data_IF_248500599260
#
_entry.id   IF_248500599260
#
_cell.length_a   1.000
_cell.length_b   1.000
_cell.length_c   1.000
_cell.angle_alpha   90.00
_cell.angle_beta   90.00
_cell.angle_gamma   90.00
#
_symmetry.space_group_name_H-M   'P 1'
#
loop_
_entity.id
_entity.type
_entity.pdbx_description
1 polymer ?
#
# COMPACT_ATOMS: atom_id res chain seq x y z
N UNK A 1 -14.61 7.43 19.95
CA UNK A 1 -14.49 6.26 20.09
C UNK A 1 -14.87 5.56 19.36
N UNK A 2 -14.06 4.15 18.92
CA UNK A 2 -14.06 3.00 17.97
C UNK A 2 -15.90 2.68 18.31
N UNK A 3 -16.80 3.06 17.64
CA UNK A 3 -17.76 2.24 18.11
C UNK A 3 -17.45 0.95 17.59
N UNK A 4 -16.60 0.22 17.48
CA UNK A 4 -16.22 -1.71 17.16
C UNK A 4 -16.83 -2.36 18.19
N UNK A 5 -17.52 -3.19 18.29
CA UNK A 5 -17.74 -4.63 18.57
C UNK A 5 -17.26 -5.73 18.24
N UNK A 6 -16.71 -6.64 19.00
CA UNK A 6 -16.31 -7.98 18.71
C UNK A 6 -16.90 -9.30 19.14
N UNK A 7 -16.87 -10.30 17.80
CA UNK A 7 -17.80 -11.53 18.64
C UNK A 7 -16.47 -12.63 19.06
N UNK A 8 -16.88 -12.94 20.05
CA UNK A 8 -16.06 -14.05 21.06
C UNK A 8 -17.22 -14.89 20.89
N UNK A 9 -16.74 -16.16 19.98
CA UNK A 9 -16.96 -17.89 20.43
C UNK A 9 -16.24 -18.57 22.12
N UNK A 10 -17.63 -19.09 22.70
CA UNK A 10 -16.88 -19.62 23.99
C UNK A 10 -17.24 -21.19 23.78
N UNK A 11 -15.99 -21.52 23.97
CA UNK A 11 -16.11 -23.15 23.65
C UNK A 11 -15.95 -23.45 24.83
N UNK A 12 -17.05 -24.67 25.62
CA UNK A 12 -16.64 -25.06 27.33
C UNK A 12 -16.38 -26.65 27.45
N UNK A 13 -15.95 -27.25 28.21
CA UNK A 13 -15.52 -28.31 28.88
C UNK A 13 -16.47 -29.71 28.94
N UNK A 14 -17.79 -28.71 29.50
CA UNK A 14 -19.24 -29.71 30.21
C UNK A 14 -19.83 -28.73 29.97
N UNK A 15 -21.25 -29.23 30.36
CA UNK A 15 -22.86 -29.19 29.97
C UNK A 15 -22.92 -28.06 31.83
N UNK A 16 -22.18 -28.64 33.08
CA UNK A 16 -22.08 -28.12 33.87
C UNK A 16 -21.52 -26.26 34.31
N UNK A 17 -20.65 -26.41 33.49
CA UNK A 17 -20.11 -25.22 33.51
C UNK A 17 -20.89 -24.06 33.18
N UNK A 18 -22.37 -24.21 33.65
CA UNK A 18 -23.44 -23.32 33.34
C UNK A 18 -22.95 -21.95 34.08
N UNK A 19 -22.59 -21.94 35.19
CA UNK A 19 -22.45 -20.89 36.10
C UNK A 19 -20.68 -20.12 35.31
N UNK A 20 -20.04 -20.30 34.97
CA UNK A 20 -18.98 -20.15 34.47
C UNK A 20 -18.90 -19.44 32.80
N UNK A 21 -19.97 -19.82 31.86
CA UNK A 21 -20.73 -19.22 30.88
C UNK A 21 -21.08 -18.25 31.52
N UNK A 22 -22.40 -18.29 31.70
CA UNK A 22 -22.98 -16.71 32.63
C UNK A 22 -22.05 -15.49 32.91
N UNK A 23 -20.78 -16.18 33.76
CA UNK A 23 -19.80 -15.17 34.10
C UNK A 23 -19.07 -14.61 33.09
N UNK A 24 -18.93 -15.49 32.00
CA UNK A 24 -18.19 -14.54 30.96
C UNK A 24 -19.18 -14.13 29.99
N UNK A 25 -20.23 -14.71 29.73
CA UNK A 25 -21.07 -13.65 28.49
C UNK A 25 -21.08 -12.27 29.52
N UNK A 26 -21.81 -12.07 30.76
CA UNK A 26 -21.97 -11.38 30.94
C UNK A 26 -20.91 -10.12 31.10
N UNK A 27 -19.82 -10.59 31.30
CA UNK A 27 -18.30 -10.15 31.45
C UNK A 27 -17.92 -9.11 29.94
N UNK A 28 -17.95 -9.99 29.41
CA UNK A 28 -17.87 -9.70 27.55
C UNK A 28 -18.78 -8.83 27.18
N UNK A 29 -20.55 -8.71 27.68
CA UNK A 29 -21.45 -8.12 27.03
C UNK A 29 -20.94 -6.80 27.71
N UNK A 30 -20.25 -6.35 28.84
CA UNK A 30 -20.24 -5.05 29.62
C UNK A 30 -19.31 -4.53 29.31
N UNK A 31 -18.26 -5.50 28.93
CA UNK A 31 -17.08 -4.80 28.14
C UNK A 31 -17.11 -4.63 26.34
N UNK A 32 -18.01 -5.17 26.18
CA UNK A 32 -18.88 -4.32 24.32
C UNK A 32 -18.54 -5.64 23.69
N UNK A 33 -18.05 -6.66 23.83
CA UNK A 33 -18.43 -7.96 22.94
C UNK A 33 -19.62 -8.44 23.12
N UNK A 34 -19.39 -9.28 21.90
CA UNK A 34 -20.92 -10.06 21.36
C UNK A 34 -20.34 -11.24 21.61
N UNK A 35 -20.79 -12.01 23.08
CA UNK A 35 -20.12 -13.79 23.05
C UNK A 35 -21.18 -14.49 22.60
N UNK A 36 -20.95 -15.22 21.78
CA UNK A 36 -21.46 -17.00 21.59
C UNK A 36 -21.19 -18.10 22.40
N UNK A 37 -22.06 -19.12 22.33
CA UNK A 37 -21.49 -20.35 22.99
C UNK A 37 -22.60 -21.37 22.34
N UNK A 38 -22.48 -22.91 22.29
CA UNK A 38 -23.15 -23.89 22.46
C UNK A 38 -23.24 -23.86 24.19
N UNK A 39 -25.01 -24.13 24.25
CA UNK A 39 -25.13 -25.00 25.69
C UNK A 39 -25.59 -26.32 25.18
N UNK A 40 -26.03 -26.77 24.66
CA UNK A 40 -26.52 -28.03 24.43
C UNK A 40 -25.72 -28.52 23.80
N UNK A 41 -24.87 -30.00 23.53
CA UNK A 41 -24.20 -30.54 22.68
C UNK A 41 -24.72 -31.57 21.59
N UNK A 42 -24.44 -31.56 20.10
CA UNK A 42 -25.27 -32.72 19.70
C UNK A 42 -24.39 -32.12 17.79
N UNK A 43 -24.79 -33.55 17.29
CA UNK A 43 -24.38 -33.17 15.95
C UNK A 43 -24.75 -32.15 15.38
N UNK A 44 -26.37 -31.59 15.35
CA UNK A 44 -26.61 -30.39 14.78
C UNK A 44 -25.99 -29.17 15.10
N UNK A 45 -25.61 -29.07 16.73
CA UNK A 45 -24.84 -27.55 17.26
C UNK A 45 -23.71 -27.61 16.54
N UNK A 46 -23.05 -28.71 16.41
CA UNK A 46 -21.97 -28.97 15.74
C UNK A 46 -21.07 -28.18 14.31
N UNK A 47 -22.47 -28.07 14.02
CA UNK A 47 -22.58 -27.34 12.52
C UNK A 47 -22.94 -25.89 12.47
N UNK A 48 -23.67 -25.60 13.47
CA UNK A 48 -23.81 -24.21 14.07
C UNK A 48 -22.49 -24.01 14.80
N UNK A 49 -21.87 -24.50 15.44
CA UNK A 49 -20.94 -24.26 16.51
C UNK A 49 -19.77 -23.42 15.04
N UNK A 50 -19.05 -24.65 14.25
CA UNK A 50 -18.35 -24.15 13.08
C UNK A 50 -18.71 -22.82 12.76
N UNK A 51 -20.09 -22.55 11.51
CA UNK A 51 -20.42 -21.45 11.52
C UNK A 51 -20.45 -20.20 12.27
N UNK A 52 -20.32 -20.13 13.54
CA UNK A 52 -20.19 -19.39 14.50
C UNK A 52 -19.06 -19.19 15.17
N UNK A 53 -17.54 -20.06 14.48
CA UNK A 53 -16.21 -19.78 14.59
C UNK A 53 -15.52 -19.18 13.22
N UNK A 54 -16.62 -19.52 12.61
CA UNK A 54 -16.04 -18.89 10.82
C UNK A 54 -16.22 -17.05 11.04
N UNK A 55 -17.23 -16.95 11.50
CA UNK A 55 -18.04 -15.68 11.85
C UNK A 55 -17.12 -14.86 13.32
N UNK A 56 -16.52 -15.53 13.85
CA UNK A 56 -16.27 -14.62 15.24
C UNK A 56 -15.07 -14.04 15.28
N UNK A 57 -14.10 -13.04 15.66
CA UNK A 57 -13.47 -12.43 15.66
C UNK A 57 -12.13 -13.32 16.38
N UNK A 58 -12.29 -13.31 18.02
CA UNK A 58 -11.86 -14.22 18.88
C UNK A 58 -12.62 -15.94 19.15
N UNK A 59 -11.95 -16.94 20.11
CA UNK A 59 -12.22 -17.82 20.18
C UNK A 59 -11.64 -17.68 21.68
N UNK A 60 -12.51 -18.21 22.86
CA UNK A 60 -12.27 -18.13 24.03
C UNK A 60 -12.68 -20.17 24.55
N UNK A 61 -11.50 -21.13 24.79
CA UNK A 61 -11.83 -22.22 25.22
C UNK A 61 -11.35 -21.65 26.86
N UNK A 62 -12.59 -22.56 27.72
CA UNK A 62 -13.08 -22.80 29.03
C UNK A 62 -12.84 -23.86 29.31
N UNK A 63 -11.74 -24.31 30.21
CA UNK A 63 -11.62 -25.96 30.73
C UNK A 63 -12.08 -25.97 32.16
N UNK A 64 -12.58 -26.70 32.55
CA UNK A 64 -13.58 -27.10 34.14
C UNK A 64 -12.58 -28.31 34.62
N UNK A 65 -13.36 -29.80 34.54
CA UNK A 65 -12.52 -30.69 35.03
C UNK A 65 -13.15 -31.89 34.11
N UNK A 66 -13.64 -31.76 33.07
CA UNK A 66 -14.41 -33.07 32.25
C UNK A 66 -13.76 -33.09 30.82
N UNK A 67 -13.82 -33.65 30.15
CA UNK A 67 -13.01 -33.55 28.54
C UNK A 67 -14.53 -33.32 27.60
N UNK A 68 -15.75 -33.61 28.57
CA UNK A 68 -17.28 -33.06 28.09
C UNK A 68 -17.73 -34.68 27.18
N UNK A 69 -19.11 -33.91 26.60
CA UNK A 69 -19.72 -34.27 25.60
C UNK A 69 -18.98 -35.07 24.08
N UNK A 70 -18.68 -36.26 23.67
CA UNK A 70 -18.25 -36.51 22.61
C UNK A 70 -19.34 -37.01 21.24
N UNK A 71 -18.71 -36.72 20.38
CA UNK A 71 -19.09 -37.10 18.83
C UNK A 71 -18.81 -38.62 18.27
N UNK A 72 -19.95 -39.04 17.83
CA UNK A 72 -19.54 -40.57 17.21
C UNK A 72 -18.19 -41.08 17.19
N UNK A 73 -17.27 -40.31 16.91
CA UNK A 73 -15.59 -40.25 16.84
C UNK A 73 -14.95 -40.75 18.39
N UNK A 74 -15.51 -40.38 19.39
CA UNK A 74 -15.01 -40.17 20.46
C UNK A 74 -14.37 -39.26 20.84
N UNK A 75 -14.36 -38.25 20.27
CA UNK A 75 -13.71 -36.90 20.48
C UNK A 75 -14.86 -35.72 20.72
N UNK A 76 -14.10 -35.28 21.90
CA UNK A 76 -15.24 -34.53 22.53
C UNK A 76 -15.54 -32.81 21.46
N UNK A 77 -16.56 -32.36 21.69
CA UNK A 77 -17.48 -31.58 20.51
C UNK A 77 -16.64 -29.90 21.01
N UNK A 78 -15.51 -29.99 22.18
CA UNK A 78 -14.55 -28.99 22.16
C UNK A 78 -13.72 -29.06 21.72
N UNK A 79 -12.73 -30.60 21.82
CA UNK A 79 -11.96 -30.44 21.18
C UNK A 79 -11.82 -30.20 19.68
N UNK A 80 -12.90 -30.59 19.12
CA UNK A 80 -13.47 -30.66 17.84
C UNK A 80 -13.71 -29.57 17.19
N UNK A 81 -14.10 -28.47 18.26
CA UNK A 81 -14.13 -26.55 18.28
C UNK A 81 -12.60 -26.24 18.09
N UNK A 82 -11.85 -26.33 18.58
CA UNK A 82 -10.53 -26.24 19.36
C UNK A 82 -9.60 -26.67 17.76
N UNK A 83 -9.66 -27.79 17.42
CA UNK A 83 -8.67 -27.85 16.17
C UNK A 83 -9.46 -27.49 15.00
N UNK A 84 -10.88 -27.00 14.75
CA UNK A 84 -11.21 -26.12 14.02
C UNK A 84 -11.20 -24.83 14.14
N UNK A 85 -11.08 -23.80 15.18
CA UNK A 85 -10.50 -22.39 14.94
C UNK A 85 -9.10 -22.43 15.05
N UNK A 86 -7.84 -23.38 14.92
CA UNK A 86 -6.87 -23.50 14.99
C UNK A 86 -6.60 -23.66 13.13
N UNK A 87 -7.63 -24.72 12.67
CA UNK A 87 -7.46 -24.52 11.33
C UNK A 87 -7.96 -23.29 10.68
N UNK A 88 -8.71 -22.49 11.02
CA UNK A 88 -9.64 -21.19 10.86
C UNK A 88 -8.16 -20.34 11.32
N UNK A 89 -7.39 -20.24 11.65
CA UNK A 89 -6.39 -19.36 12.13
C UNK A 89 -6.66 -18.61 13.32
N UNK A 90 -7.68 -18.53 13.91
CA UNK A 90 -8.72 -17.67 14.82
C UNK A 90 -7.89 -17.52 15.87
N UNK A 91 -7.39 -16.27 16.49
CA UNK A 91 -7.18 -15.96 17.76
C UNK A 91 -8.10 -16.13 18.95
N UNK A 92 -6.56 -17.14 19.90
CA UNK A 92 -7.73 -18.04 20.76
C UNK A 92 -7.15 -17.47 21.91
N UNK A 93 -7.99 -17.61 23.41
CA UNK A 93 -7.44 -17.51 24.32
C UNK A 93 -7.87 -18.83 25.35
N UNK A 94 -7.09 -19.27 26.35
CA UNK A 94 -7.71 -20.51 26.77
C UNK A 94 -7.47 -20.49 28.39
N UNK A 95 -8.60 -20.22 29.46
CA UNK A 95 -8.75 -20.03 30.33
C UNK A 95 -9.31 -21.87 30.92
N UNK A 96 -8.21 -22.18 32.12
CA UNK A 96 -8.17 -23.38 32.87
C UNK A 96 -8.32 -23.76 34.32
N UNK A 97 -9.30 -24.45 34.67
CA UNK A 97 -9.17 -24.57 36.13
C UNK A 97 -7.93 -24.90 36.83
N UNK A 98 -7.42 -24.07 37.40
CA UNK A 98 -6.15 -24.01 38.08
C UNK A 98 -5.64 -25.29 38.45
N UNK A 99 -6.86 -26.11 39.33
CA UNK A 99 -6.55 -27.68 40.06
C UNK A 99 -7.82 -28.24 39.72
N UNK A 100 -8.13 -29.14 39.01
CA UNK A 100 -9.66 -29.91 38.31
C UNK A 100 -9.97 -30.68 38.88
N UNK A 101 -8.53 -31.33 39.83
CA UNK A 101 -8.94 -32.89 40.78
C UNK A 101 -9.32 -31.88 42.05
N UNK A 102 -9.61 -30.99 42.30
CA UNK A 102 -10.27 -30.76 43.75
C UNK A 102 -11.36 -29.85 44.00
N UNK A 103 -11.61 -29.96 42.59
CA UNK A 103 -13.51 -29.88 41.89
C UNK A 103 -14.44 -30.76 42.66
N UNK A 104 -16.06 -30.88 42.97
CA UNK A 104 -17.06 -31.97 43.46
C UNK A 104 -16.53 -33.32 42.58
N UNK A 105 -16.87 -33.90 42.86
CA UNK A 105 -16.86 -35.37 42.12
C UNK A 105 -18.10 -35.62 41.10
N UNK A 106 -19.05 -34.75 41.13
CA UNK A 106 -20.06 -34.26 39.94
C UNK A 106 -19.77 -33.58 39.06
N UNK A 107 -18.99 -32.89 39.48
CA UNK A 107 -17.87 -32.16 37.93
C UNK A 107 -16.91 -33.09 37.48
N UNK A 108 -16.62 -34.86 37.54
CA UNK A 108 -15.89 -35.28 36.90
C UNK A 108 -16.45 -35.88 36.04
N UNK A 109 -16.01 -36.47 34.81
CA UNK A 109 -16.48 -37.76 33.98
C UNK A 109 -16.44 -39.08 34.90
N UNK A 110 -17.56 -39.46 34.47
CA UNK A 110 -17.88 -41.02 35.55
C UNK A 110 -17.02 -41.90 34.49
N UNK A 111 -16.26 -41.62 33.44
CA UNK A 111 -15.44 -42.72 32.68
C UNK A 111 -13.91 -42.63 32.76
N UNK A 112 -13.25 -43.33 33.35
CA UNK A 112 -11.85 -43.67 32.98
C UNK A 112 -11.32 -43.10 31.57
N UNK A 113 -11.45 -43.42 30.98
CA UNK A 113 -10.85 -43.20 29.28
C UNK A 113 -11.48 -41.68 29.12
N UNK A 114 -12.60 -41.25 29.35
CA UNK A 114 -12.71 -39.76 29.52
C UNK A 114 -11.69 -38.45 30.06
N UNK A 115 -11.71 -39.05 31.57
CA UNK A 115 -10.75 -38.41 32.55
C UNK A 115 -9.16 -38.44 31.44
N UNK A 116 -8.89 -39.41 31.04
CA UNK A 116 -7.37 -39.83 30.00
C UNK A 116 -7.11 -38.70 28.94
N UNK A 117 -8.80 -38.81 28.65
CA UNK A 117 -8.52 -38.26 27.22
C UNK A 117 -8.64 -36.61 27.79
N UNK A 118 -8.89 -36.50 29.20
CA UNK A 118 -9.34 -34.32 29.77
C UNK A 118 -7.68 -33.79 30.27
N UNK A 119 -6.95 -35.00 30.56
CA UNK A 119 -5.78 -34.79 30.52
C UNK A 119 -4.56 -34.74 29.51
N UNK A 120 -4.81 -35.83 28.69
CA UNK A 120 -4.26 -35.45 27.63
C UNK A 120 -4.61 -34.29 26.88
N UNK A 121 -5.35 -33.23 26.50
CA UNK A 121 -6.38 -33.03 25.69
C UNK A 121 -5.47 -31.17 26.38
N UNK A 122 -6.17 -31.26 28.19
CA UNK A 122 -4.79 -29.78 29.10
C UNK A 122 -3.70 -29.92 28.70
N UNK A 123 -3.05 -31.08 28.67
CA UNK A 123 -1.28 -31.17 28.66
C UNK A 123 -1.02 -30.58 27.58
N UNK A 124 -1.49 -30.93 26.18
CA UNK A 124 -1.43 -30.35 25.01
C UNK A 124 -1.70 -28.46 24.71
N UNK A 125 -3.20 -28.23 25.27
CA UNK A 125 -2.78 -26.64 25.22
C UNK A 125 -2.06 -26.03 25.80
N UNK A 126 -1.97 -26.20 27.18
CA UNK A 126 -0.86 -25.84 28.01
C UNK A 126 0.44 -26.06 26.96
N UNK A 127 0.84 -26.35 26.10
CA UNK A 127 2.28 -26.87 25.41
C UNK A 127 2.06 -25.90 23.98
N UNK A 128 0.67 -26.85 23.09
CA UNK A 128 0.27 -25.70 21.92
C UNK A 128 -0.18 -24.73 22.35
N UNK A 129 -0.79 -24.20 22.93
CA UNK A 129 -1.34 -22.74 23.18
C UNK A 129 -0.64 -21.57 23.99
N UNK A 130 -0.29 -20.29 23.54
CA UNK A 130 0.38 -18.87 23.73
C UNK A 130 -0.03 -18.37 25.03
N UNK A 131 -1.28 -18.43 24.93
CA UNK A 131 -2.42 -17.64 25.36
C UNK A 131 -3.01 -18.43 26.59
N UNK A 132 -2.31 -19.00 27.57
CA UNK A 132 -3.19 -20.12 28.68
C UNK A 132 -3.29 -18.87 29.66
N UNK A 133 -4.40 -18.93 30.79
CA UNK A 133 -5.17 -18.57 31.86
C UNK A 133 -5.40 -19.05 32.50
N UNK A 134 -5.07 -19.28 34.01
CA UNK A 134 -5.65 -19.98 34.84
C UNK A 134 -6.71 -19.46 35.86
N UNK A 135 -7.53 -20.18 36.26
CA UNK A 135 -8.55 -19.71 37.33
C UNK A 135 -8.76 -20.66 38.62
N UNK A 136 -9.61 -20.29 39.72
CA UNK A 136 -9.74 -20.99 40.65
C UNK A 136 -11.42 -20.87 40.96
N UNK A 137 -12.07 -19.91 40.73
CA UNK A 137 -12.85 -19.67 41.20
C UNK A 137 -13.94 -18.33 40.12
N UNK A 138 -15.12 -18.30 40.51
CA UNK A 138 -15.79 -17.60 39.01
C UNK A 138 -15.96 -16.02 39.25
N UNK A 139 -14.94 -15.28 40.30
CA UNK A 139 -14.33 -14.01 40.47
C UNK A 139 -13.48 -14.09 40.29
N UNK A 140 -12.51 -14.78 40.28
CA UNK A 140 -11.25 -14.73 39.31
C UNK A 140 -10.76 -15.27 37.57
N UNK A 141 -11.81 -15.81 37.55
CA UNK A 141 -12.40 -16.19 36.05
C UNK A 141 -12.83 -14.96 35.70
N UNK A 142 -13.42 -14.23 36.11
CA UNK A 142 -13.90 -12.38 35.73
C UNK A 142 -12.80 -11.39 35.57
N UNK A 143 -12.20 -11.58 36.48
CA UNK A 143 -11.13 -10.85 36.76
C UNK A 143 -9.86 -10.96 35.43
N UNK A 144 -9.65 -12.66 35.35
CA UNK A 144 -8.62 -12.40 34.34
C UNK A 144 -9.01 -12.63 33.19
N UNK A 145 -10.37 -12.88 32.69
CA UNK A 145 -10.68 -12.46 31.52
C UNK A 145 -10.87 -10.87 31.07
N UNK A 146 -11.56 -10.41 32.04
CA UNK A 146 -11.24 -8.55 31.87
C UNK A 146 -9.63 -8.55 31.32
N UNK A 147 -8.38 -8.73 31.88
CA UNK A 147 -7.20 -8.29 31.86
C UNK A 147 -6.56 -8.88 30.33
N UNK A 148 -6.83 -9.82 30.37
CA UNK A 148 -6.47 -10.83 29.12
C UNK A 148 -7.09 -10.53 27.88
N UNK A 149 -8.40 -9.84 27.57
CA UNK A 149 -9.55 -9.57 26.63
C UNK A 149 -8.84 -8.74 26.28
N UNK A 150 -8.50 -7.40 26.93
CA UNK A 150 -7.98 -6.33 26.75
C UNK A 150 -6.43 -6.57 25.55
N UNK A 151 -5.55 -7.45 26.48
CA UNK A 151 -4.43 -7.52 25.56
C UNK A 151 -4.29 -7.93 24.32
N UNK A 152 -5.30 -9.60 24.28
CA UNK A 152 -6.06 -10.43 22.93
C UNK A 152 -5.90 -8.91 22.04
N UNK A 153 -7.09 -7.86 22.26
CA UNK A 153 -6.95 -6.85 21.62
C UNK A 153 -6.45 -6.06 21.13
N UNK A 154 -4.89 -5.65 21.44
CA UNK A 154 -3.77 -4.89 21.37
C UNK A 154 -2.80 -6.02 20.83
N UNK A 155 -2.65 -7.19 20.79
CA UNK A 155 -1.41 -8.28 20.47
C UNK A 155 -2.28 -8.88 19.11
N UNK A 156 -3.27 -9.09 19.21
CA UNK A 156 -4.10 -9.55 17.67
C UNK A 156 -5.01 -8.67 17.74
N UNK A 157 -4.99 -7.87 16.76
CA UNK A 157 -5.97 -6.84 16.16
C UNK A 157 -6.84 -7.49 14.91
N UNK A 158 -8.13 -7.18 15.00
CA UNK A 158 -9.07 -8.01 14.35
C UNK A 158 -10.30 -7.18 13.54
N UNK A 159 -10.78 -7.10 12.46
CA UNK A 159 -11.34 -5.48 11.89
C UNK A 159 -12.63 -6.17 12.67
N UNK A 160 -13.63 -6.73 13.20
CA UNK A 160 -14.18 -6.64 14.39
C UNK A 160 -15.62 -5.85 13.43
N UNK A 161 -16.82 -5.76 14.12
CA UNK A 161 -18.05 -5.11 13.57
C UNK A 161 -18.21 -3.63 14.16
N UNK A 162 -18.67 -2.82 13.20
CA UNK A 162 -19.25 -2.07 13.03
C UNK A 162 -20.96 -1.73 12.90
N UNK A 163 -21.06 -1.03 13.44
CA UNK A 163 -22.85 -0.73 13.26
C UNK A 163 -23.08 0.38 12.18
N UNK A 164 -23.33 -0.28 11.18
CA UNK A 164 -23.25 0.67 9.90
C UNK A 164 -24.10 1.75 10.80
N UNK A 165 -23.43 2.98 10.25
CA UNK A 165 -24.26 4.53 10.30
C UNK A 165 -23.95 5.55 8.97
N UNK A 166 -25.10 5.81 8.44
CA UNK A 166 -24.93 6.96 7.48
C UNK A 166 -24.68 5.58 6.15
N UNK A 167 -24.41 4.74 6.33
CA UNK A 167 -24.26 3.70 4.82
C UNK A 167 -24.38 4.46 3.53
N UNK A 168 -25.91 5.09 3.29
CA UNK A 168 -26.27 5.63 2.28
C UNK A 168 -25.32 6.43 1.83
N UNK A 169 -24.72 7.49 2.80
CA UNK A 169 -24.38 9.33 2.67
C UNK A 169 -22.83 8.68 2.09
N UNK A 170 -22.12 7.53 2.43
CA UNK A 170 -21.09 7.42 1.93
C UNK A 170 -20.75 6.54 1.06
N UNK A 171 -21.78 5.78 1.08
CA UNK A 171 -22.30 5.41 -0.64
C UNK A 171 -22.64 6.72 -1.90
N UNK A 172 -23.05 7.25 -1.48
CA UNK A 172 -23.09 8.69 -2.07
C UNK A 172 -22.03 9.67 -2.24
N UNK A 173 -21.34 9.76 -1.38
CA UNK A 173 -20.25 10.04 -1.26
C UNK A 173 -18.59 9.42 -2.10
N UNK A 174 -18.79 8.00 -2.18
CA UNK A 174 -17.59 7.28 -2.84
C UNK A 174 -18.05 7.64 -4.34
N UNK A 175 -19.40 7.12 -4.79
CA UNK A 175 -19.73 7.62 -6.01
C UNK A 175 -19.57 8.82 -6.84
N UNK A 176 -19.70 10.09 -5.58
CA UNK A 176 -19.66 11.64 -6.39
C UNK A 176 -18.01 11.44 -6.35
N UNK A 177 -17.23 10.98 -5.70
CA UNK A 177 -15.92 11.11 -5.84
C UNK A 177 -15.32 10.08 -7.00
N UNK A 178 -15.84 8.69 -7.22
CA UNK A 178 -15.54 7.91 -8.11
C UNK A 178 -15.79 9.01 -9.60
N UNK A 179 -16.77 9.86 -9.75
CA UNK A 179 -17.69 10.56 -10.49
C UNK A 179 -16.59 11.56 -10.78
N UNK A 180 -16.09 11.98 -9.82
CA UNK A 180 -14.85 12.87 -10.30
C UNK A 180 -13.82 12.88 -10.35
N UNK A 181 -12.70 11.28 -9.81
CA UNK A 181 -12.08 10.68 -11.02
C UNK A 181 -11.94 10.76 -12.30
N UNK A 182 -13.17 9.95 -12.82
CA UNK A 182 -13.36 9.93 -13.67
C UNK A 182 -13.58 11.37 -15.06
N UNK A 183 -13.95 12.34 -14.52
CA UNK A 183 -14.00 13.72 -14.84
C UNK A 183 -12.55 14.18 -14.96
N UNK A 184 -12.00 14.34 -13.98
CA UNK A 184 -10.30 14.43 -13.68
C UNK A 184 -9.64 13.87 -14.95
N UNK A 185 -9.94 12.65 -14.88
CA UNK A 185 -8.91 11.70 -15.84
C UNK A 185 -9.52 12.05 -17.19
N UNK A 186 -10.84 12.44 -17.77
CA UNK A 186 -11.05 12.63 -18.93
C UNK A 186 -10.67 14.07 -19.51
N UNK A 187 -10.57 15.23 -17.93
CA UNK A 187 -10.14 16.64 -18.31
C UNK A 187 -8.52 16.39 -18.81
N UNK A 188 -7.88 15.68 -18.12
CA UNK A 188 -6.41 15.28 -18.03
C UNK A 188 -6.26 14.85 -19.83
N UNK A 189 -6.88 13.30 -20.10
CA UNK A 189 -6.57 13.46 -21.64
C UNK A 189 -6.64 14.40 -22.51
N UNK A 190 -7.94 14.84 -22.29
CA UNK A 190 -8.16 16.00 -23.03
C UNK A 190 -7.47 17.28 -23.17
N UNK A 191 -6.78 17.56 -22.37
CA UNK A 191 -5.38 18.77 -21.97
C UNK A 191 -4.79 17.95 -22.62
N UNK A 192 -4.02 16.47 -22.60
CA UNK A 192 -3.22 15.99 -23.28
C UNK A 192 -3.05 15.83 -24.47
N UNK A 193 -4.34 15.53 -25.39
CA UNK A 193 -4.86 15.04 -26.68
C UNK A 193 -5.07 16.91 -27.32
N UNK A 194 -5.50 17.75 -26.55
CA UNK A 194 -5.43 18.94 -26.88
C UNK A 194 -4.10 19.71 -27.26
N UNK A 195 -3.17 19.43 -26.83
CA UNK A 195 -2.06 19.62 -26.38
C UNK A 195 -0.88 18.68 -27.21
N UNK A 196 -1.64 17.54 -27.80
CA UNK A 196 -0.96 16.72 -28.90
C UNK A 196 -1.52 17.29 -30.15
N UNK A 197 -2.49 18.16 -30.47
CA UNK A 197 -2.53 18.45 -31.56
C UNK A 197 -1.32 18.90 -31.68
N UNK A 198 -0.22 18.72 -32.28
CA UNK A 198 1.56 18.95 -32.55
C UNK A 198 1.64 17.87 -33.93
N UNK A 199 1.66 19.00 -34.64
CA UNK A 199 2.12 18.80 -35.89
C UNK A 199 3.39 17.32 -35.93
N UNK A 200 3.87 16.41 -36.65
CA UNK A 200 5.80 16.25 -36.88
C UNK A 200 6.03 17.27 -37.25
N UNK A 201 7.42 17.61 -36.51
CA UNK A 201 8.08 19.13 -36.64
C UNK A 201 9.55 18.17 -36.99
N UNK A 202 10.42 18.54 -38.13
CA UNK A 202 11.28 18.33 -38.56
C UNK A 202 12.40 19.01 -37.31
N UNK A 203 13.68 18.03 -38.13
CA UNK A 203 14.66 18.70 -37.37
C UNK A 203 14.87 20.10 -36.64
N UNK A 204 14.60 20.89 -38.39
CA UNK A 204 15.30 22.15 -39.06
C UNK A 204 14.10 23.30 -38.14
N UNK A 205 13.18 22.26 -37.87
CA UNK A 205 11.97 23.49 -36.95
C UNK A 205 12.15 23.91 -35.79
N UNK A 206 12.23 25.14 -35.59
CA UNK A 206 12.33 25.87 -34.44
C UNK A 206 11.55 26.05 -33.29
N UNK A 207 12.38 25.79 -31.88
CA UNK A 207 11.14 25.65 -31.07
C UNK A 207 11.79 26.78 -30.13
N UNK A 208 10.86 27.56 -29.57
CA UNK A 208 10.90 28.87 -28.61
C UNK A 208 10.33 28.76 -27.63
N UNK A 209 11.17 28.56 -26.30
CA UNK A 209 10.79 27.95 -24.71
C UNK A 209 11.39 29.07 -23.38
N UNK A 210 10.92 29.29 -22.57
CA UNK A 210 11.59 30.03 -21.24
C UNK A 210 12.15 28.88 -20.81
N UNK A 211 13.60 29.30 -19.93
CA UNK A 211 14.27 28.85 -18.42
C UNK A 211 14.34 30.25 -17.85
N UNK A 212 14.87 30.09 -17.09
CA UNK A 212 15.31 30.57 -15.64
C UNK A 212 16.67 31.10 -15.04
N UNK A 213 17.47 31.47 -14.94
CA UNK A 213 18.71 31.67 -14.87
C UNK A 213 19.26 31.98 -13.16
N UNK A 214 19.91 31.96 -12.71
CA UNK A 214 20.44 33.21 -11.47
C UNK A 214 21.74 33.88 -11.82
N UNK A 215 21.11 34.96 -11.89
CA UNK A 215 22.77 35.88 -12.73
C UNK A 215 23.34 36.27 -11.51
N UNK A 216 24.53 36.78 -11.53
CA UNK A 216 25.54 37.27 -10.64
C UNK A 216 26.04 38.63 -11.02
N UNK A 217 25.68 39.75 -10.43
CA UNK A 217 26.23 40.70 -11.04
C UNK A 217 26.32 41.98 -9.49
N UNK A 218 27.59 42.46 -9.00
CA UNK A 218 27.95 43.15 -8.05
C UNK A 218 28.07 42.46 -6.91
N UNK A 219 27.45 41.22 -6.58
CA UNK A 219 27.29 40.59 -5.58
C UNK A 219 26.41 40.40 -5.29
N UNK A 220 25.38 40.64 -5.98
CA UNK A 220 23.85 40.25 -5.96
C UNK A 220 23.71 39.01 -6.77
N UNK A 221 22.48 38.77 -6.53
CA UNK A 221 22.07 37.39 -7.22
C UNK A 221 20.61 37.85 -7.56
N UNK A 222 20.21 37.93 -9.09
CA UNK A 222 18.96 38.26 -9.55
C UNK A 222 18.56 36.82 -10.42
N UNK A 223 17.14 36.74 -9.61
CA UNK A 223 16.63 35.44 -10.71
C UNK A 223 15.83 36.40 -12.29
N UNK A 224 16.15 35.55 -13.24
CA UNK A 224 16.01 36.52 -15.13
C UNK A 224 14.81 35.26 -15.09
N UNK A 225 13.91 35.40 -15.76
CA UNK A 225 13.38 34.10 -17.25
C UNK A 225 13.99 34.91 -18.49
N UNK A 226 14.97 34.13 -18.99
CA UNK A 226 15.31 34.44 -20.80
C UNK A 226 14.14 33.20 -21.67
N UNK A 227 14.36 33.57 -22.97
CA UNK A 227 13.16 33.37 -24.11
C UNK A 227 14.97 32.79 -24.99
N UNK A 228 14.53 30.91 -25.43
CA UNK A 228 15.70 30.64 -26.14
C UNK A 228 14.90 30.12 -27.26
N UNK A 229 15.55 30.24 -28.50
CA UNK A 229 15.02 29.19 -29.60
C UNK A 229 16.22 28.67 -29.90
N UNK A 230 15.39 27.27 -30.40
CA UNK A 230 16.56 26.15 -30.81
C UNK A 230 15.78 25.34 -31.72
N UNK A 231 16.82 24.53 -32.81
CA UNK A 231 15.78 24.11 -33.33
C UNK A 231 16.14 23.02 -33.00
N UNK A 232 14.40 21.90 -33.22
CA UNK A 232 14.01 20.39 -32.72
C UNK A 232 15.42 19.16 -32.31
N UNK A 233 16.19 19.66 -33.86
CA UNK A 233 17.40 18.38 -34.07
C UNK A 233 18.53 19.43 -33.17
N UNK A 234 18.99 20.13 -32.51
CA UNK A 234 19.76 20.81 -31.67
C UNK A 234 19.34 20.08 -30.55
N UNK A 235 18.21 20.24 -29.56
CA UNK A 235 17.20 19.34 -28.68
C UNK A 235 17.35 17.90 -28.61
N UNK A 236 16.88 17.32 -29.99
CA UNK A 236 17.14 15.86 -29.91
C UNK A 236 18.57 15.60 -30.08
N UNK A 237 19.79 16.15 -30.28
CA UNK A 237 21.09 15.73 -30.20
C UNK A 237 21.70 16.03 -28.41
N UNK A 238 21.20 16.71 -27.77
CA UNK A 238 21.40 17.16 -26.52
C UNK A 238 20.74 15.70 -25.75
N UNK A 239 19.62 15.57 -25.81
CA UNK A 239 19.31 14.38 -25.31
C UNK A 239 19.48 13.19 -25.81
N UNK A 240 20.32 13.10 -26.90
CA UNK A 240 20.67 11.62 -27.82
C UNK A 240 21.69 11.02 -26.89
N UNK A 241 22.77 12.38 -26.38
CA UNK A 241 23.57 12.23 -25.67
C UNK A 241 23.63 10.89 -24.47
N UNK A 242 22.23 11.16 -23.41
CA UNK A 242 21.92 10.57 -22.56
C UNK A 242 21.10 9.42 -22.69
N UNK A 243 20.01 9.51 -23.63
CA UNK A 243 18.81 8.35 -23.75
C UNK A 243 19.31 7.64 -24.65
N UNK A 244 20.65 6.77 -24.72
CA UNK A 244 20.94 5.74 -25.53
C UNK A 244 20.25 4.45 -25.34
N UNK A 245 20.26 4.44 -23.69
CA UNK A 245 20.19 3.43 -22.76
C UNK A 245 18.87 3.87 -22.53
N UNK A 246 17.64 2.80 -22.08
CA UNK A 246 16.76 3.30 -21.16
C UNK A 246 16.93 3.63 -19.88
N UNK A 247 16.83 5.52 -19.42
CA UNK A 247 16.85 6.24 -18.68
C UNK A 247 15.51 6.70 -17.88
N UNK A 248 15.82 6.82 -16.22
CA UNK A 248 14.39 7.17 -16.25
C UNK A 248 13.87 8.93 -16.61
N UNK A 249 12.89 8.90 -16.33
CA UNK A 249 11.74 10.42 -17.13
C UNK A 249 12.68 11.63 -16.25
N UNK A 250 12.98 11.76 -15.28
CA UNK A 250 13.80 12.90 -14.50
C UNK A 250 15.22 13.32 -15.19
N UNK A 251 16.00 12.86 -16.03
CA UNK A 251 17.05 12.64 -16.76
C UNK A 251 16.64 14.07 -18.25
N UNK A 252 15.23 14.35 -18.38
CA UNK A 252 15.06 15.20 -19.31
C UNK A 252 15.51 16.21 -18.85
N UNK A 253 14.73 17.29 -17.62
CA UNK A 253 15.43 17.98 -16.89
C UNK A 253 16.48 18.61 -16.74
N UNK A 254 17.47 16.78 -16.46
CA UNK A 254 18.82 17.73 -16.17
C UNK A 254 19.22 17.47 -16.95
N UNK A 255 19.38 16.93 -18.33
CA UNK A 255 19.67 17.04 -19.51
C UNK A 255 20.15 18.69 -20.28
N UNK A 256 18.71 18.80 -19.56
CA UNK A 256 18.48 20.28 -20.54
C UNK A 256 19.11 21.24 -19.66
N UNK A 257 18.73 20.97 -18.24
CA UNK A 257 19.35 22.19 -17.66
C UNK A 257 20.92 22.23 -17.78
N UNK A 258 21.78 21.29 -17.55
CA UNK A 258 22.82 20.87 -18.09
C UNK A 258 23.30 21.78 -19.17
N UNK A 259 23.21 21.52 -20.20
CA UNK A 259 23.02 22.40 -21.52
C UNK A 259 23.00 23.99 -21.80
N UNK A 260 21.61 24.00 -20.34
CA UNK A 260 21.07 25.57 -20.16
C UNK A 260 22.55 26.22 -19.77
N UNK A 261 22.78 25.43 -18.76
CA UNK A 261 24.42 26.01 -17.61
C UNK A 261 25.38 26.28 -18.58
N UNK A 262 25.95 25.53 -19.42
CA UNK A 262 27.04 25.84 -20.37
C UNK A 262 26.75 27.01 -21.11
N UNK A 263 25.69 27.13 -21.58
CA UNK A 263 25.26 28.23 -22.73
C UNK A 263 24.80 29.69 -22.07
N UNK A 264 24.17 29.21 -21.05
CA UNK A 264 23.13 30.39 -20.63
C UNK A 264 24.29 32.08 -20.28
N UNK A 265 25.44 31.72 -19.91
CA UNK A 265 26.66 33.17 -19.93
C UNK A 265 26.62 33.66 -21.17
N UNK A 266 26.93 32.84 -22.34
CA UNK A 266 27.19 33.63 -23.73
C UNK A 266 25.57 34.25 -24.09
N UNK A 267 24.34 33.71 -23.47
CA UNK A 267 23.20 34.17 -24.13
C UNK A 267 23.20 35.58 -23.16
N UNK A 268 23.31 35.44 -21.77
CA UNK A 268 22.34 36.60 -20.94
C UNK A 268 23.79 37.78 -21.30
N UNK A 269 24.96 37.69 -21.38
CA UNK A 269 26.41 38.60 -21.82
C UNK A 269 25.66 39.05 -23.38
N UNK A 270 25.39 39.09 -24.21
CA UNK A 270 24.05 39.70 -25.51
C UNK A 270 23.39 40.56 -24.38
N UNK A 271 22.53 40.56 -23.64
CA UNK A 271 21.26 41.38 -23.50
C UNK A 271 22.03 42.60 -21.72
N UNK A 272 23.21 41.99 -20.61
CA UNK A 272 23.93 42.23 -20.21
C UNK A 272 24.86 41.86 -19.83
N UNK A 273 25.98 42.75 -20.74
CA UNK A 273 27.56 42.39 -20.34
C UNK A 273 28.12 42.65 -19.34
N UNK A 274 27.44 43.22 -18.22
CA UNK A 274 27.88 43.25 -17.02
C UNK A 274 27.78 41.72 -15.86
N UNK A 275 27.15 41.29 -16.89
CA UNK A 275 27.11 39.99 -15.81
C UNK A 275 28.25 39.11 -16.12
N UNK A 276 29.09 38.26 -14.65
CA UNK A 276 30.34 37.90 -15.30
C UNK A 276 30.12 36.28 -14.74
N UNK A 277 28.97 36.18 -14.08
CA UNK A 277 28.48 35.05 -14.00
C UNK A 277 27.40 33.97 -13.88
N UNK A 278 26.95 33.03 -14.44
CA UNK A 278 25.03 32.77 -13.94
C UNK A 278 25.22 31.32 -12.79
N UNK A 279 25.01 31.28 -12.11
CA UNK A 279 24.44 30.10 -11.12
C UNK A 279 23.68 29.17 -12.01
N UNK A 280 22.62 28.67 -11.66
CA UNK A 280 21.55 27.77 -12.25
C UNK A 280 20.42 28.26 -13.18
N UNK A 281 20.95 27.21 -14.32
CA UNK A 281 19.20 28.01 -15.12
C UNK A 281 18.87 26.59 -15.17
N UNK A 282 17.78 26.89 -15.40
CA UNK A 282 16.10 25.97 -15.36
C UNK A 282 15.44 26.22 -16.60
N UNK A 283 14.99 24.99 -17.28
CA UNK A 283 13.74 24.88 -17.86
C UNK A 283 12.66 25.05 -17.50
N UNK A 284 11.55 26.35 -17.65
CA UNK A 284 10.29 25.85 -16.93
C UNK A 284 9.47 24.76 -17.86
N UNK A 285 8.92 24.03 -16.45
CA UNK A 285 8.02 22.91 -16.29
C UNK A 285 6.95 22.80 -17.94
N UNK A 286 6.60 24.15 -18.91
CA UNK A 286 5.69 23.85 -19.75
C UNK A 286 6.73 23.33 -20.53
N UNK A 287 7.99 24.26 -21.01
CA UNK A 287 9.25 23.88 -21.67
C UNK A 287 9.51 22.20 -22.17
N UNK A 288 9.65 22.12 -21.04
CA UNK A 288 9.96 20.82 -20.90
C UNK A 288 9.50 19.27 -21.04
N UNK A 289 7.88 20.01 -20.67
CA UNK A 289 6.82 18.71 -21.13
C UNK A 289 6.92 18.92 -22.57
N UNK A 290 6.29 19.86 -23.26
CA UNK A 290 6.52 20.39 -24.23
C UNK A 290 7.53 19.54 -25.43
N UNK A 291 8.92 19.59 -24.90
CA UNK A 291 9.74 19.14 -25.36
C UNK A 291 9.90 17.93 -25.23
N UNK A 292 9.07 16.63 -24.54
CA UNK A 292 9.26 15.37 -23.87
C UNK A 292 8.44 15.45 -25.03
N UNK A 293 7.16 15.76 -25.02
CA UNK A 293 5.53 15.20 -25.44
C UNK A 293 5.77 15.32 -27.12
N UNK A 294 6.90 16.13 -27.54
CA UNK A 294 7.55 16.31 -29.31
C UNK A 294 8.09 15.13 -29.87
N UNK A 295 9.09 14.60 -28.56
CA UNK A 295 10.21 14.21 -28.88
C UNK A 295 9.28 12.36 -29.19
N UNK A 296 8.12 12.01 -27.85
CA UNK A 296 7.21 10.82 -28.05
C UNK A 296 6.71 11.08 -29.02
N UNK A 297 5.71 12.16 -29.74
CA UNK A 297 5.40 12.31 -30.69
C UNK A 297 6.12 11.55 -32.20
N UNK A 298 7.06 12.67 -32.65
CA UNK A 298 7.99 12.19 -33.43
C UNK A 298 8.66 10.88 -33.66
N UNK A 299 8.32 9.87 -32.74
CA UNK A 299 8.88 8.80 -31.51
C UNK A 299 10.25 8.55 -31.89
N UNK A 300 10.96 9.83 -31.71
CA UNK A 300 12.70 10.13 -31.65
C UNK A 300 12.97 9.20 -30.07
N UNK A 301 12.41 9.45 -29.15
CA UNK A 301 12.50 9.49 -27.75
C UNK A 301 11.08 8.42 -27.20
N UNK A 302 10.64 7.52 -26.88
CA UNK A 302 9.93 6.48 -26.82
C UNK A 302 9.80 6.12 -24.88
N UNK A 303 8.46 5.87 -24.40
CA UNK A 303 8.59 5.08 -23.04
C UNK A 303 8.82 3.63 -22.78
N UNK A 304 9.39 3.40 -22.39
CA UNK A 304 9.62 1.48 -22.23
C UNK A 304 8.96 0.72 -21.05
N UNK A 305 9.58 0.45 -20.38
CA UNK A 305 8.88 -0.12 -18.99
C UNK A 305 9.71 0.58 -17.65
N UNK A 306 8.86 0.25 -17.16
CA UNK A 306 9.11 0.86 -15.29
C UNK A 306 10.35 -0.24 -14.85
N UNK A 307 11.29 0.88 -13.98
CA UNK A 307 12.18 0.29 -13.37
C UNK A 307 11.94 -0.54 -12.15
N UNK A 308 12.83 -1.34 -11.17
CA UNK A 308 12.02 -1.83 -9.94
C UNK A 308 11.75 -0.77 -9.10
N UNK A 309 12.12 0.59 -9.26
CA UNK A 309 11.66 1.64 -8.17
C UNK A 309 10.29 2.08 -9.09
N UNK A 310 9.46 1.39 -9.65
CA UNK A 310 8.58 2.05 -10.71
C UNK A 310 8.54 2.91 -11.29
N UNK A 311 9.76 3.56 -11.75
CA UNK A 311 9.92 4.77 -12.39
C UNK A 311 10.11 4.68 -13.76
N UNK A 312 9.02 5.41 -14.50
CA UNK A 312 9.31 5.26 -16.23
C UNK A 312 10.65 5.48 -17.06
N UNK A 313 10.99 4.38 -17.17
CA UNK A 313 12.18 4.77 -18.63
C UNK A 313 11.86 4.84 -20.16
N UNK A 314 12.70 5.52 -20.45
CA UNK A 314 12.99 6.20 -21.90
C UNK A 314 14.32 5.91 -22.06
N UNK A 315 13.76 5.57 -23.81
CA UNK A 315 15.20 5.24 -24.87
C UNK A 315 14.67 6.32 -26.35
N UNK A 316 15.97 6.56 -26.92
CA UNK A 316 16.43 6.90 -28.36
C UNK A 316 15.76 5.94 -28.54
N UNK A 317 14.97 6.13 -30.45
CA UNK A 317 14.93 4.96 -30.87
C UNK A 317 15.63 5.03 -32.32
N UNK A 318 15.70 4.08 -33.50
CA UNK A 318 16.50 3.80 -34.38
C UNK A 318 15.97 5.46 -35.36
N UNK A 319 14.68 5.87 -35.04
CA UNK A 319 14.75 6.96 -36.12
C UNK A 319 15.28 8.27 -35.06
N UNK A 320 14.98 8.14 -34.33
CA UNK A 320 15.49 9.33 -33.39
C UNK A 320 17.01 9.50 -33.68
N UNK A 321 17.82 8.32 -33.42
CA UNK A 321 19.21 8.22 -33.79
C UNK A 321 19.61 8.69 -35.58
N UNK A 322 18.87 8.08 -36.17
CA UNK A 322 19.10 8.78 -37.85
C UNK A 322 19.01 10.41 -37.84
N UNK A 323 17.77 10.81 -37.47
CA UNK A 323 17.42 12.21 -37.69
C UNK A 323 18.57 12.87 -36.54
N UNK A 324 19.51 12.58 -35.47
CA UNK A 324 20.89 12.95 -34.88
C UNK A 324 22.06 12.79 -35.81
N UNK A 325 22.01 11.68 -36.52
CA UNK A 325 23.00 11.92 -37.94
C UNK A 325 22.72 12.40 -38.97
N UNK A 326 21.35 13.08 -39.29
CA UNK A 326 20.87 13.94 -40.43
C UNK A 326 20.95 15.00 -39.48
N UNK A 327 20.95 15.95 -38.85
CA UNK A 327 21.40 16.75 -38.16
C UNK A 327 22.97 17.78 -38.14
N UNK A 328 23.39 16.36 -37.64
CA UNK A 328 25.13 16.56 -37.83
C UNK A 328 25.68 17.06 -39.45
N UNK A 329 24.99 16.04 -40.41
CA UNK A 329 25.70 16.05 -41.60
C UNK A 329 25.23 17.42 -42.21
N UNK A 330 23.66 17.87 -41.99
CA UNK A 330 23.22 19.61 -42.48
C UNK A 330 24.40 20.19 -41.55
N UNK A 331 24.50 20.41 -40.66
CA UNK A 331 25.71 21.45 -39.79
C UNK A 331 26.89 21.48 -40.02
N UNK A 332 27.44 20.38 -40.98
CA UNK A 332 28.92 19.80 -41.78
C UNK A 332 28.84 20.70 -43.18
N UNK A 333 27.62 20.48 -43.79
CA UNK A 333 27.72 21.56 -45.30
C UNK A 333 27.68 22.35 -44.79
N UNK A 334 26.54 23.25 -43.89
CA UNK A 334 27.11 24.89 -43.83
C UNK A 334 28.07 24.98 -43.20
N UNK A 335 28.79 24.18 -42.49
CA UNK A 335 30.07 24.66 -42.06
C UNK A 335 31.13 24.88 -43.32
N UNK A 336 31.00 23.82 -43.79
CA UNK A 336 32.08 23.67 -45.68
C UNK A 336 31.54 25.13 -46.89
N UNK A 337 30.33 25.05 -47.16
CA UNK A 337 29.78 26.50 -47.46
C UNK A 337 29.72 27.61 -46.89
N UNK A 338 29.91 28.09 -45.95
CA UNK A 338 30.85 28.74 -45.32
C UNK A 338 32.33 29.58 -45.38
N UNK A 339 32.80 28.15 -45.48
CA UNK A 339 34.47 28.65 -45.78
C UNK A 339 35.01 28.66 -46.91
N UNK A 340 33.63 28.17 -48.26
CA UNK A 340 34.24 28.30 -49.37
C UNK A 340 33.86 29.64 -49.87
N UNK A 341 32.77 30.25 -49.15
CA UNK A 341 32.54 31.69 -49.36
C UNK A 341 33.24 32.85 -48.83
N UNK A 342 34.49 32.33 -47.60
CA UNK A 342 35.82 32.76 -47.28
C UNK A 342 36.91 33.24 -48.38
N UNK A 343 36.82 31.62 -48.73
CA UNK A 343 37.99 31.34 -49.60
C UNK A 343 38.04 31.87 -51.37
N UNK A 344 36.66 32.46 -51.74
CA UNK A 344 36.75 33.34 -52.61
C UNK A 344 36.63 34.92 -52.58
N UNK A 345 37.22 35.82 -51.34
CA UNK A 345 37.14 36.70 -51.45
C UNK A 345 38.83 36.60 -51.30
#
# INVERSE_FOLDING_TARGET
MLDRRYQVFVATSGAEMSPERRVIAQTLIGMGFSSWCVEQRSPVSTAIARRQIDDCDYVILLLGSQYGDCSVSGISYMHLEYIYAITKQKPMVVFMHADPDARAEELHDASAPARAKFIEFRKQLQQEVDQVFYYQNLRELEHTLRSNMLHMLECFPVLGWIRPQNMQTLQDEIDHLRSKLLQLQRTLRQCEEDMVAICDVSIDDVYRFEYRIQAYEDGHIHELTLQRTEPWGRLLYELSKVFQSPIPEEYFAKCLNDYLNDTALSDIQKTLPQVYAVGRAQILVHGLYHIKLQMRQNEWIVPVQRDEQQRMQWRLTAAGQHMVDRYFQHQNRNFQSKTDSYSNL
#
